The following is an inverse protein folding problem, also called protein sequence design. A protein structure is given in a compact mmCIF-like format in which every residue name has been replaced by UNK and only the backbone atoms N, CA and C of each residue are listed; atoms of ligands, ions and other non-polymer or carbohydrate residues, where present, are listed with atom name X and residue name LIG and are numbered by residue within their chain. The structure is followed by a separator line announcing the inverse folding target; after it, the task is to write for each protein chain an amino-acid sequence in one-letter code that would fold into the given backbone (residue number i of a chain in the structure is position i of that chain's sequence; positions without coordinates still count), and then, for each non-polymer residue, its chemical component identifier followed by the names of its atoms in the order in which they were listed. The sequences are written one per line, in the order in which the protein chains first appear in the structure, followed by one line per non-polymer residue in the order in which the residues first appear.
data_IF_839990442760
#
_entry.id   IF_839990442760
#
_cell.length_a   1.000
_cell.length_b   1.000
_cell.length_c   1.000
_cell.angle_alpha   90.00
_cell.angle_beta   90.00
_cell.angle_gamma   90.00
#
_symmetry.space_group_name_H-M   'P 1'
#
loop_
_entity.id
_entity.type
_entity.pdbx_description
1 polymer ?
#
# COMPACT_ATOMS: atom_id res chain seq x y z
N UNK A 1 2.24 -17.01 -6.79
CA UNK A 1 2.66 -15.86 -6.68
C UNK A 1 1.41 -14.86 -5.46
N UNK A 2 1.61 -14.37 -4.28
CA UNK A 2 0.23 -14.21 -3.50
C UNK A 2 0.54 -12.51 -3.46
N UNK A 3 -0.85 -11.71 -3.52
CA UNK A 3 -0.88 -10.54 -3.34
C UNK A 3 -1.41 -9.71 -2.30
N UNK A 4 -0.80 -9.16 -1.41
CA UNK A 4 -1.14 -8.22 -0.68
C UNK A 4 -1.45 -6.81 -0.68
N UNK A 5 -2.73 -6.35 -0.27
CA UNK A 5 -2.49 -4.97 0.04
C UNK A 5 -2.55 -4.68 1.75
N UNK A 6 -2.21 -3.45 1.67
CA UNK A 6 -1.41 -2.56 2.98
C UNK A 6 -2.34 -1.41 2.76
N UNK A 7 -3.21 -1.39 3.68
CA UNK A 7 -3.97 -0.02 4.05
C UNK A 7 -3.65 1.03 4.91
N UNK A 8 -3.01 2.30 4.87
CA UNK A 8 -2.23 3.09 6.00
C UNK A 8 -1.29 2.78 6.58
N UNK A 9 -0.07 2.21 5.41
CA UNK A 9 1.19 2.16 5.45
C UNK A 9 1.77 2.85 5.14
N UNK A 10 1.54 4.67 6.35
CA UNK A 10 2.25 5.78 6.49
C UNK A 10 3.10 6.16 7.42
N UNK A 11 2.89 4.72 8.83
CA UNK A 11 4.33 4.50 9.53
C UNK A 11 3.67 3.66 10.44
N UNK A 12 4.90 3.07 10.88
CA UNK A 12 4.79 1.93 12.10
C UNK A 12 4.46 0.25 11.57
N UNK A 13 4.02 -0.31 12.08
CA UNK A 13 4.00 -2.03 11.31
C UNK A 13 3.43 -1.97 10.58
N UNK A 14 2.71 -0.88 9.96
CA UNK A 14 2.32 -1.38 8.20
C UNK A 14 3.14 -1.41 7.20
N UNK A 15 4.23 -0.10 7.36
CA UNK A 15 5.15 0.00 6.47
C UNK A 15 6.61 -1.30 7.30
N UNK A 16 6.43 -1.53 8.07
CA UNK A 16 7.88 -2.76 8.40
C UNK A 16 6.90 -3.81 7.65
N UNK A 17 5.80 -4.45 8.04
CA UNK A 17 5.12 -5.31 7.05
C UNK A 17 5.31 -5.34 5.46
N UNK A 18 4.79 -4.43 5.20
CA UNK A 18 5.13 -3.78 3.56
C UNK A 18 6.50 -4.31 3.04
N UNK A 19 7.52 -4.28 3.71
CA UNK A 19 8.75 -4.01 3.07
C UNK A 19 9.25 -5.86 3.52
N UNK A 20 8.79 -6.40 4.78
CA UNK A 20 8.91 -7.76 4.97
C UNK A 20 8.18 -8.54 3.89
N UNK A 21 7.23 -8.49 3.75
CA UNK A 21 6.32 -9.51 2.50
C UNK A 21 7.04 -8.88 1.07
N UNK A 22 7.56 -7.53 0.50
CA UNK A 22 7.82 -7.51 -0.41
C UNK A 22 9.35 -8.89 -0.50
N UNK A 23 9.82 -8.62 0.48
CA UNK A 23 11.19 -9.04 0.68
C UNK A 23 11.11 -10.75 0.66
N UNK A 24 9.69 -11.19 1.10
CA UNK A 24 9.36 -12.75 0.96
C UNK A 24 8.78 -13.00 -0.27
N UNK A 25 8.99 -12.00 -1.09
CA UNK A 25 8.41 -12.24 -2.58
C UNK A 25 6.95 -12.30 -3.00
N UNK A 26 6.21 -11.67 -1.52
CA UNK A 26 4.77 -11.46 -1.99
C UNK A 26 4.54 -9.84 -3.05
N UNK A 27 3.83 -9.76 -3.83
CA UNK A 27 3.47 -8.86 -4.47
C UNK A 27 2.38 -7.75 -3.37
N UNK A 28 3.01 -6.74 -3.16
CA UNK A 28 2.73 -6.02 -2.25
C UNK A 28 2.27 -4.02 -2.87
N UNK A 29 1.27 -3.88 -2.01
CA UNK A 29 0.24 -2.92 -2.81
C UNK A 29 0.17 -1.92 -1.27
N UNK A 30 0.90 -0.90 -1.53
CA UNK A 30 0.94 0.01 0.09
C UNK A 30 -0.50 0.98 -0.36
N UNK A 31 -1.33 1.26 0.07
CA UNK A 31 -2.37 2.75 0.38
C UNK A 31 -2.29 3.70 1.13
N UNK A 32 -2.00 4.55 0.53
CA UNK A 32 -2.31 5.67 1.79
C UNK A 32 -3.21 6.89 1.60
N UNK A 33 -3.73 8.03 2.45
CA UNK A 33 -4.09 9.14 2.08
C UNK A 33 -3.23 10.26 1.88
N UNK A 34 -2.54 10.51 2.16
CA UNK A 34 -0.94 11.02 1.54
C UNK A 34 0.45 10.32 1.34
N UNK A 35 0.58 10.84 0.20
CA UNK A 35 1.44 9.78 -1.03
C UNK A 35 2.88 10.27 -0.56
N UNK A 36 3.21 11.76 0.46
CA UNK A 36 4.74 11.89 0.70
C UNK A 36 4.84 11.27 1.79
N UNK A 37 4.22 10.00 2.22
CA UNK A 37 4.58 9.70 3.41
C UNK A 37 4.92 7.74 2.99
N UNK A 38 4.40 7.70 1.92
CA UNK A 38 4.56 6.36 1.28
C UNK A 38 5.47 5.89 -0.16
N UNK A 39 6.23 7.54 -0.41
CA UNK A 39 7.01 7.66 -1.69
C UNK A 39 8.20 6.49 -1.51
N UNK A 40 9.23 6.24 -0.07
CA UNK A 40 9.82 5.67 0.13
C UNK A 40 10.21 4.34 0.09
N UNK A 41 8.23 3.88 -0.05
CA UNK A 41 8.07 2.51 -0.31
C UNK A 41 8.11 1.64 -1.92
N UNK A 42 7.83 3.13 -3.02
CA UNK A 42 8.24 2.97 -4.17
C UNK A 42 9.70 2.37 -4.44
N UNK A 43 10.22 3.29 -3.75
CA UNK A 43 12.14 2.50 -4.33
C UNK A 43 12.11 1.15 -3.90
N UNK A 44 11.74 0.64 -2.83
CA UNK A 44 11.52 -0.36 -2.52
C UNK A 44 11.04 -1.85 -3.81
N UNK A 45 10.34 -0.98 -4.58
CA UNK A 45 9.56 -1.93 -5.27
C UNK A 45 8.15 -2.16 -5.09
N UNK A 46 7.80 -1.59 -4.15
CA UNK A 46 6.19 -1.94 -3.57
C UNK A 46 5.56 -0.85 -4.41
N UNK A 47 4.07 -1.73 -4.92
CA UNK A 47 3.44 -0.84 -5.95
C UNK A 47 2.55 0.21 -4.65
N UNK A 48 2.60 1.78 -4.85
CA UNK A 48 2.33 2.36 -4.07
C UNK A 48 0.79 3.01 -4.45
N UNK A 49 -0.37 2.92 -4.10
CA UNK A 49 -1.55 3.63 -4.33
C UNK A 49 -2.08 4.85 -3.16
N UNK A 50 -2.67 5.90 -4.33
CA UNK A 50 -3.14 6.99 -3.48
C UNK A 50 -4.74 6.64 -2.73
N UNK A 51 -4.79 6.41 -1.31
CA UNK A 51 -6.00 5.98 -1.27
C UNK A 51 -6.95 7.54 -1.02
N UNK A 52 -8.05 7.66 -2.05
CA UNK A 52 -9.45 8.69 -1.69
C UNK A 52 -10.19 8.79 -0.50
N UNK A 53 -10.44 9.38 0.28
CA UNK A 53 -11.63 9.52 1.22
C UNK A 53 -12.62 8.66 0.98
N UNK A 54 -12.98 7.67 1.84
CA UNK A 54 -13.84 6.45 1.60
C UNK A 54 -15.30 7.06 2.45
N UNK A 55 -15.40 8.51 2.60
CA UNK A 55 -16.79 8.83 3.29
C UNK A 55 -18.12 9.21 2.34
N UNK A 56 -17.65 9.08 1.23
CA UNK A 56 -18.59 9.02 0.03
C UNK A 56 -18.89 6.94 -0.31
N UNK A 57 -19.74 6.75 -0.17
CA UNK A 57 -20.35 5.51 -0.92
C UNK A 57 -20.13 5.59 -2.45
N UNK A 58 -18.76 5.24 -2.52
CA UNK A 58 -18.63 4.62 -4.58
C UNK A 58 -17.61 3.18 -4.64
N UNK A 59 -17.44 2.56 -4.64
CA UNK A 59 -17.30 1.49 -6.06
C UNK A 59 -15.36 1.32 -5.42
N UNK A 60 -15.41 0.24 -5.11
CA UNK A 60 -13.74 -0.44 -5.20
C UNK A 60 -14.43 -1.30 -7.34
N UNK A 61 -13.96 -0.85 -8.17
CA UNK A 61 -14.48 -1.58 -9.59
C UNK A 61 -12.80 -1.94 -10.15
N UNK A 62 -12.23 -3.21 -9.61
CA UNK A 62 -11.30 -3.58 -10.30
C UNK A 62 -11.89 -4.17 -11.38
N UNK A 63 -11.44 -3.63 -12.47
CA UNK A 63 -11.41 -3.36 -14.31
C UNK A 63 -9.88 -3.62 -14.50
#
# INVERSE_FOLDING_TARGET
MKTTLIIGAFAGIQKATAILLNEEGYNVYAAARKVERITDLRETGIHVLVMMNVTSNLSCSLK
#
